data_IF_043267180191
#
_entry.id   IF_043267180191
#
_cell.length_a   1.000
_cell.length_b   1.000
_cell.length_c   1.000
_cell.angle_alpha   90.00
_cell.angle_beta   90.00
_cell.angle_gamma   90.00
#
_symmetry.space_group_name_H-M   'P 1'
#
loop_
_entity.id
_entity.type
_entity.pdbx_description
1 polymer ?
#
# COMPACT_ATOMS: atom_id res chain seq x y z
N UNK A 1 32.89 -3.92 5.09
CA UNK A 1 32.94 -2.54 4.71
C UNK A 1 32.20 -1.73 5.35
N UNK A 2 32.89 -0.80 5.64
CA UNK A 2 32.68 0.47 6.63
C UNK A 2 31.34 1.17 5.86
N UNK A 3 29.95 1.21 6.98
CA UNK A 3 29.39 2.03 6.05
C UNK A 3 29.57 3.70 5.38
N UNK A 4 29.41 4.03 4.64
CA UNK A 4 29.92 5.62 4.22
C UNK A 4 29.23 6.28 5.05
N UNK A 5 29.42 7.16 5.54
CA UNK A 5 28.86 7.84 6.03
C UNK A 5 28.51 9.49 5.79
N UNK A 6 27.91 8.60 4.52
CA UNK A 6 27.03 9.96 3.40
C UNK A 6 25.68 10.97 4.46
N UNK A 7 25.75 11.64 4.09
CA UNK A 7 25.29 12.68 5.07
C UNK A 7 23.38 12.43 4.19
N UNK A 8 22.36 12.18 5.50
CA UNK A 8 21.25 11.52 4.95
C UNK A 8 20.78 12.98 4.83
N UNK A 9 19.99 12.83 3.46
CA UNK A 9 18.96 13.53 2.60
C UNK A 9 17.68 13.63 3.14
N UNK A 10 16.79 14.78 3.86
CA UNK A 10 15.46 14.55 4.48
C UNK A 10 14.95 15.65 3.64
N UNK A 11 14.35 15.16 2.86
CA UNK A 11 12.96 15.83 1.70
C UNK A 11 11.70 15.49 1.83
N UNK A 12 10.62 16.64 2.19
CA UNK A 12 9.11 16.83 2.01
C UNK A 12 8.57 16.44 1.04
N UNK A 13 7.76 15.19 1.00
CA UNK A 13 7.26 15.16 -0.17
C UNK A 13 5.49 15.83 -0.20
N UNK A 14 4.78 16.08 -1.10
CA UNK A 14 4.01 16.71 -1.20
C UNK A 14 3.08 16.13 -2.31
N UNK A 15 2.17 15.18 -1.46
CA UNK A 15 1.04 14.47 -2.63
C UNK A 15 -0.84 15.38 -2.37
N UNK A 16 -0.48 16.85 -2.67
CA UNK A 16 -1.56 17.53 -2.93
C UNK A 16 -2.80 17.12 -3.81
N UNK A 17 -4.01 16.96 -2.46
CA UNK A 17 -5.29 16.08 -3.34
C UNK A 17 -6.44 17.46 -3.79
N UNK A 18 -6.85 17.52 -5.21
CA UNK A 18 -7.57 18.73 -5.50
C UNK A 18 -8.96 17.61 -6.08
N UNK A 19 -10.11 17.17 -6.44
CA UNK A 19 -11.15 16.44 -7.02
C UNK A 19 -10.56 15.30 -7.77
N UNK A 20 -10.09 14.73 -6.56
CA UNK A 20 -9.58 12.83 -7.05
C UNK A 20 -8.31 12.96 -8.14
N UNK A 21 -7.53 13.56 -8.05
CA UNK A 21 -6.41 14.48 -8.83
C UNK A 21 -5.20 15.08 -7.91
N UNK A 22 -4.40 14.45 -8.04
CA UNK A 22 -2.65 14.93 -7.27
C UNK A 22 -1.91 15.81 -8.38
N UNK A 23 -1.48 16.42 -7.72
CA UNK A 23 -0.25 17.58 -8.26
C UNK A 23 0.77 17.03 -8.47
N UNK A 24 1.18 16.92 -9.42
CA UNK A 24 2.68 16.49 -10.42
C UNK A 24 3.55 17.90 -10.47
N UNK A 25 4.60 17.78 -10.93
CA UNK A 25 5.67 18.56 -11.82
C UNK A 25 6.22 17.83 -12.79
N UNK A 26 6.98 18.54 -14.05
CA UNK A 26 7.85 18.26 -14.62
C UNK A 26 9.40 18.92 -14.61
N UNK A 27 9.85 17.89 -13.84
CA UNK A 27 11.81 18.22 -13.42
C UNK A 27 11.49 18.80 -15.15
N UNK A 28 12.51 19.90 -15.18
CA UNK A 28 13.37 20.45 -16.05
C UNK A 28 13.63 19.81 -16.45
N UNK A 29 14.32 19.94 -18.29
CA UNK A 29 14.96 18.89 -18.85
C UNK A 29 16.69 18.80 -17.95
N UNK A 30 17.19 20.40 -17.79
CA UNK A 30 18.54 20.18 -17.13
C UNK A 30 18.68 19.47 -15.84
N UNK A 31 17.81 19.33 -14.73
CA UNK A 31 18.24 18.45 -13.65
C UNK A 31 17.97 17.49 -13.56
N UNK A 32 18.52 16.73 -12.29
CA UNK A 32 19.18 15.39 -12.28
C UNK A 32 17.73 14.40 -12.91
N UNK A 33 17.88 13.57 -13.17
CA UNK A 33 16.73 12.71 -13.70
C UNK A 33 15.59 14.16 -14.79
N UNK A 34 16.13 15.04 -15.47
CA UNK A 34 15.19 15.72 -16.16
C UNK A 34 14.31 15.05 -16.92
N UNK A 35 13.17 15.91 -17.20
CA UNK A 35 11.81 15.63 -18.01
C UNK A 35 11.01 14.57 -17.53
N UNK A 36 11.37 13.99 -16.07
CA UNK A 36 10.86 12.86 -15.15
C UNK A 36 9.71 13.63 -14.48
N UNK A 37 8.22 13.30 -14.34
CA UNK A 37 7.39 13.48 -13.19
C UNK A 37 7.78 13.33 -11.86
N UNK A 38 7.02 14.59 -11.06
CA UNK A 38 7.84 14.28 -9.76
C UNK A 38 6.67 14.81 -8.60
N UNK A 39 6.45 14.58 -7.60
CA UNK A 39 5.18 14.98 -6.69
C UNK A 39 6.42 16.27 -6.29
N UNK A 40 5.55 17.59 -5.81
CA UNK A 40 6.27 18.68 -4.96
C UNK A 40 7.03 18.82 -3.86
N UNK A 41 7.66 19.50 -3.80
CA UNK A 41 8.63 19.61 -2.05
C UNK A 41 10.11 18.93 -2.23
N UNK A 42 10.46 19.37 -1.31
CA UNK A 42 12.17 19.81 -0.99
C UNK A 42 12.24 19.79 0.23
N UNK A 43 14.01 19.92 0.53
CA UNK A 43 14.65 19.55 1.67
C UNK A 43 14.43 20.10 2.78
N UNK A 44 14.27 19.05 4.11
CA UNK A 44 13.84 19.97 5.47
C UNK A 44 15.38 20.52 6.05
N UNK A 45 14.86 21.64 6.21
CA UNK A 45 15.69 22.51 6.87
C UNK A 45 15.96 22.87 8.43
N UNK A 46 16.84 22.77 9.27
CA UNK A 46 17.23 22.48 10.36
C UNK A 46 16.66 23.30 11.19
N UNK A 47 15.75 22.42 11.66
CA UNK A 47 14.86 23.21 12.96
C UNK A 47 13.73 23.30 12.53
N UNK A 48 13.22 22.78 11.24
CA UNK A 48 12.04 22.86 10.78
C UNK A 48 11.27 21.69 10.56
N UNK A 49 10.09 21.58 11.07
CA UNK A 49 9.33 20.23 10.80
C UNK A 49 8.95 20.07 9.63
N UNK A 50 8.75 18.92 8.95
CA UNK A 50 8.29 18.21 7.68
C UNK A 50 7.50 18.89 7.34
N UNK A 51 6.16 18.99 8.47
CA UNK A 51 4.85 19.88 7.44
C UNK A 51 5.53 21.78 6.91
N UNK A 52 6.11 21.90 8.00
CA UNK A 52 6.49 23.38 7.31
C UNK A 52 7.27 23.54 6.04
N UNK A 53 8.56 22.71 6.15
CA UNK A 53 9.02 22.78 5.02
C UNK A 53 8.61 22.28 4.11
N UNK A 54 7.29 21.59 3.79
CA UNK A 54 6.15 21.08 2.73
C UNK A 54 5.61 22.70 2.65
N UNK A 55 5.03 22.86 3.31
CA UNK A 55 4.14 24.04 3.14
C UNK A 55 4.88 25.28 2.49
N UNK A 56 5.96 25.33 3.38
CA UNK A 56 7.33 26.41 2.32
C UNK A 56 7.47 26.16 0.58
N UNK A 57 7.97 24.67 0.85
CA UNK A 57 8.44 24.59 -0.48
C UNK A 57 7.01 24.58 -1.33
N UNK A 58 6.03 24.42 -0.94
CA UNK A 58 4.63 24.34 -2.22
C UNK A 58 4.17 25.46 -2.55
N UNK A 59 4.41 26.61 -1.72
CA UNK A 59 4.33 27.75 -2.02
C UNK A 59 5.32 28.73 -2.93
N UNK A 60 6.57 28.01 -2.86
CA UNK A 60 7.67 28.21 -3.72
C UNK A 60 7.80 27.46 -4.94
N UNK A 61 7.68 26.53 -5.18
CA UNK A 61 7.55 25.66 -6.39
C UNK A 61 6.03 25.77 -7.17
N UNK A 62 4.87 26.16 -6.43
CA UNK A 62 3.81 25.79 -7.08
C UNK A 62 2.92 26.78 -6.93
N UNK A 63 3.12 27.96 -5.92
CA UNK A 63 2.57 28.73 -5.74
C UNK A 63 1.22 28.71 -4.44
N UNK A 64 0.80 27.16 -3.93
CA UNK A 64 -0.27 26.59 -3.39
C UNK A 64 0.14 26.51 -1.54
N UNK A 65 -0.94 27.61 -1.53
CA UNK A 65 -0.76 27.39 0.12
C UNK A 65 -1.67 26.32 0.97
N UNK A 66 -1.03 26.00 1.81
CA UNK A 66 -1.65 24.79 2.38
C UNK A 66 -1.38 24.98 4.14
N UNK A 67 -2.08 24.40 5.31
CA UNK A 67 -1.60 24.08 6.29
C UNK A 67 -1.20 23.47 6.98
N UNK A 68 0.05 23.47 7.56
CA UNK A 68 0.76 22.75 8.25
C UNK A 68 0.11 21.55 8.75
N UNK A 69 -0.81 21.71 9.33
CA UNK A 69 -1.50 21.32 10.64
C UNK A 69 -2.46 20.19 9.84
N UNK A 70 -3.06 20.77 8.53
CA UNK A 70 -4.05 19.83 8.21
C UNK A 70 -3.28 18.73 6.74
N UNK A 71 -2.04 18.20 7.23
CA UNK A 71 -1.39 17.44 6.35
C UNK A 71 -1.25 15.98 7.04
N UNK A 72 -1.41 14.77 6.49
CA UNK A 72 -1.51 13.65 7.32
C UNK A 72 -0.40 12.78 6.63
N UNK A 73 0.27 11.91 7.07
CA UNK A 73 1.23 10.86 6.51
C UNK A 73 0.73 9.96 5.70
N UNK A 74 2.01 9.81 4.50
CA UNK A 74 1.21 8.91 3.67
C UNK A 74 2.42 7.54 3.24
N UNK A 75 3.30 7.83 3.57
CA UNK A 75 4.65 6.74 3.27
C UNK A 75 5.83 7.61 3.90
N UNK A 76 7.10 6.61 4.39
CA UNK A 76 8.50 7.30 4.55
C UNK A 76 9.00 5.97 3.99
N UNK A 77 10.25 6.40 2.92
CA UNK A 77 10.75 5.88 1.73
C UNK A 77 12.47 6.28 2.36
N UNK A 78 13.49 5.30 2.54
CA UNK A 78 14.65 5.37 2.51
C UNK A 78 15.22 5.20 1.01
N UNK A 79 15.91 5.93 0.26
CA UNK A 79 16.36 5.52 -0.76
C UNK A 79 17.93 5.52 -0.37
N UNK A 80 19.06 4.93 -0.98
CA UNK A 80 20.13 4.88 -1.36
C UNK A 80 20.60 4.62 -2.57
N UNK A 81 21.42 6.46 -2.91
CA UNK A 81 21.90 6.60 -4.07
C UNK A 81 23.50 6.03 -4.01
N UNK A 82 23.75 5.83 -3.35
CA UNK A 82 25.27 5.07 -3.20
C UNK A 82 26.27 6.11 -2.76
N UNK A 83 26.15 7.43 -2.69
CA UNK A 83 26.68 8.61 -2.96
C UNK A 83 26.10 9.39 -1.37
N UNK A 84 24.59 9.39 -1.08
CA UNK A 84 23.97 9.80 -0.34
C UNK A 84 22.78 8.55 -0.04
N UNK A 85 22.29 8.67 1.30
CA UNK A 85 21.07 8.27 1.45
C UNK A 85 19.64 9.26 1.46
N UNK A 86 18.42 9.14 0.95
CA UNK A 86 17.34 10.47 0.83
C UNK A 86 16.46 9.17 1.79
N UNK A 87 16.07 10.32 2.91
CA UNK A 87 14.44 10.08 3.43
C UNK A 87 13.38 11.03 2.65
N UNK A 88 12.83 10.22 1.77
CA UNK A 88 11.55 10.67 1.08
C UNK A 88 10.54 10.97 2.12
N UNK A 89 9.83 11.69 3.24
CA UNK A 89 8.92 11.60 4.19
C UNK A 89 7.73 12.46 3.57
N UNK A 90 6.89 11.68 2.72
CA UNK A 90 5.34 11.86 1.94
C UNK A 90 3.79 12.25 2.92
N UNK A 91 3.68 13.34 2.36
CA UNK A 91 2.56 13.18 3.21
C UNK A 91 1.18 14.04 2.09
N UNK A 92 0.15 13.40 2.60
CA UNK A 92 -1.14 13.83 1.85
C UNK A 92 -1.68 15.50 2.75
N UNK A 93 -2.09 16.21 0.84
CA UNK A 93 -2.77 17.52 1.83
C UNK A 93 -3.77 17.57 0.91
N UNK A 94 -4.71 17.96 1.71
CA UNK A 94 -6.14 18.11 1.28
C UNK A 94 -6.35 19.91 1.62
N UNK A 95 -7.26 20.47 0.97
CA UNK A 95 -7.83 21.73 1.11
C UNK A 95 -6.48 22.81 0.59
N UNK A 96 -5.87 22.14 -0.38
CA UNK A 96 -4.66 23.25 -1.00
C UNK A 96 -5.50 24.68 -1.24
N UNK A 97 -5.16 26.21 -1.45
CA UNK A 97 -5.71 27.19 -1.82
C UNK A 97 -4.86 27.69 -2.58
N UNK A 98 -5.18 28.42 -3.78
CA UNK A 98 -4.14 28.81 -5.21
C UNK A 98 -4.82 27.97 -6.40
N UNK A 99 -4.19 27.91 -7.30
CA UNK A 99 -4.37 27.45 -8.78
C UNK A 99 -2.36 27.41 -8.94
N UNK A 100 -2.37 25.94 -9.04
CA UNK A 100 -0.71 25.59 -9.22
C UNK A 100 -0.33 26.41 -10.29
N UNK A 101 1.25 26.62 -9.79
CA UNK A 101 1.80 27.12 -11.26
C UNK A 101 3.36 27.16 -10.95
N UNK A 102 3.80 26.31 -11.86
CA UNK A 102 5.16 26.10 -11.63
C UNK A 102 6.32 27.78 -11.71
N UNK A 103 6.51 27.58 -10.69
CA UNK A 103 7.02 29.42 -10.26
C UNK A 103 8.90 28.80 -10.56
N UNK A 104 9.29 27.98 -11.39
CA UNK A 104 10.67 27.63 -11.73
C UNK A 104 10.68 27.13 -13.42
N UNK A 105 9.31 27.61 -14.09
CA UNK A 105 9.42 27.29 -14.98
C UNK A 105 8.88 25.85 -15.71
N UNK A 106 8.12 24.91 -14.48
CA UNK A 106 8.28 23.72 -14.87
C UNK A 106 6.46 23.74 -15.02
N UNK A 107 6.12 23.38 -15.69
CA UNK A 107 5.08 22.45 -16.14
C UNK A 107 4.34 21.71 -15.50
N UNK A 108 3.01 22.06 -14.51
CA UNK A 108 2.24 21.47 -13.41
C UNK A 108 0.99 20.51 -13.94
N UNK A 109 0.77 19.82 -13.46
CA UNK A 109 -0.51 18.97 -13.87
C UNK A 109 -1.38 18.20 -12.52
N UNK A 110 -2.39 18.14 -13.17
CA UNK A 110 -3.26 17.39 -12.44
C UNK A 110 -3.40 16.21 -12.58
N UNK A 111 -2.86 14.80 -11.89
CA UNK A 111 -3.49 13.78 -13.15
C UNK A 111 -4.24 12.94 -11.48
N UNK A 112 -5.03 11.68 -11.86
CA UNK A 112 -5.75 10.62 -11.37
C UNK A 112 -4.28 10.04 -11.25
N UNK A 113 -4.69 8.92 -9.79
CA UNK A 113 -3.35 7.96 -9.28
C UNK A 113 -3.66 7.35 -10.42
N UNK A 114 -4.83 6.89 -11.22
CA UNK A 114 -4.70 5.59 -12.23
C UNK A 114 -3.88 6.23 -13.61
N UNK A 115 -3.09 7.12 -13.90
CA UNK A 115 -2.80 8.32 -15.00
C UNK A 115 -1.21 8.36 -14.40
N UNK A 116 -0.77 8.15 -12.97
CA UNK A 116 0.48 8.08 -12.92
C UNK A 116 1.43 6.67 -13.32
N UNK A 117 1.96 7.21 -14.53
CA UNK A 117 2.66 6.07 -14.70
C UNK A 117 4.22 5.78 -14.04
N UNK A 118 4.37 4.47 -13.35
CA UNK A 118 5.56 4.70 -12.36
C UNK A 118 7.11 4.67 -13.38
N UNK A 119 6.78 4.28 -14.69
CA UNK A 119 8.15 4.61 -15.56
C UNK A 119 8.26 5.81 -15.21
N UNK A 120 7.27 6.95 -15.73
CA UNK A 120 7.66 8.62 -15.56
C UNK A 120 8.33 9.13 -14.62
N UNK A 121 8.28 8.53 -13.45
CA UNK A 121 8.46 8.78 -11.88
C UNK A 121 10.14 8.69 -11.79
N UNK A 122 10.51 9.17 -11.10
CA UNK A 122 12.04 8.14 -10.26
C UNK A 122 11.52 6.94 -9.95
N UNK A 123 12.91 5.96 -9.64
CA UNK A 123 12.42 4.77 -8.87
C UNK A 123 11.72 5.02 -7.29
N UNK A 124 12.50 5.57 -6.72
CA UNK A 124 11.93 6.12 -5.42
C UNK A 124 10.46 6.53 -5.33
N UNK A 125 10.17 7.20 -6.43
CA UNK A 125 8.51 7.39 -6.00
C UNK A 125 7.49 6.42 -6.67
N UNK A 126 7.64 5.25 -7.22
CA UNK A 126 7.01 3.91 -7.06
C UNK A 126 6.36 4.28 -6.03
N UNK A 127 6.94 3.59 -4.96
CA UNK A 127 6.24 2.89 -3.49
C UNK A 127 4.52 4.01 -3.05
N UNK A 128 5.24 5.72 -3.65
CA UNK A 128 4.33 6.09 -3.62
C UNK A 128 3.20 6.14 -3.90
N UNK A 129 3.27 6.09 -5.66
CA UNK A 129 2.18 6.01 -6.64
C UNK A 129 1.27 4.16 -6.47
N UNK A 130 2.14 3.43 -5.67
CA UNK A 130 1.21 2.38 -5.04
C UNK A 130 0.65 2.62 -4.18
N UNK A 131 0.96 3.25 -3.03
CA UNK A 131 0.54 4.12 -1.72
C UNK A 131 -1.11 5.11 -1.95
N UNK A 132 -0.88 5.50 -3.19
CA UNK A 132 -1.84 6.46 -3.54
C UNK A 132 -3.08 5.57 -4.34
N UNK A 133 -2.60 4.19 -5.03
CA UNK A 133 -3.70 3.54 -5.64
C UNK A 133 -4.78 2.13 -4.28
N UNK A 134 -3.43 2.04 -3.29
CA UNK A 134 -4.17 1.21 -2.38
C UNK A 134 -5.09 1.63 -1.33
N UNK A 135 -5.83 0.55 -0.96
CA UNK A 135 -7.11 0.88 -0.40
C UNK A 135 -6.67 1.00 1.18
N UNK A 136 -7.25 1.43 2.37
CA UNK A 136 -6.77 1.61 3.60
C UNK A 136 -6.79 0.30 4.39
N UNK A 137 -8.14 -0.66 3.93
CA UNK A 137 -7.88 -1.90 4.57
C UNK A 137 -8.05 -2.76 3.26
N UNK A 138 -7.16 -3.88 3.61
CA UNK A 138 -7.01 -5.41 3.07
C UNK A 138 -7.72 -6.20 3.11
N UNK A 139 -8.90 -6.51 2.91
CA UNK A 139 -9.42 -7.94 3.01
C UNK A 139 -8.92 -9.08 2.56
N UNK A 140 -8.80 -10.28 3.70
CA UNK A 140 -8.25 -11.63 3.61
C UNK A 140 -9.35 -12.60 3.96
N UNK A 141 -9.63 -13.37 2.94
CA UNK A 141 -10.85 -14.52 3.39
C UNK A 141 -10.55 -15.35 4.45
N UNK A 142 -11.59 -15.57 4.69
CA UNK A 142 -11.26 -16.89 6.18
C UNK A 142 -11.18 -18.24 5.23
N UNK A 143 -11.23 -19.62 5.89
CA UNK A 143 -11.28 -20.98 5.54
C UNK A 143 -12.27 -20.97 5.22
N UNK A 144 -12.12 -22.30 4.00
CA UNK A 144 -14.22 -23.01 3.87
C UNK A 144 -13.21 -24.30 2.95
N UNK A 145 -14.14 -25.74 3.37
CA UNK A 145 -13.98 -26.88 2.69
C UNK A 145 -14.61 -26.95 1.35
N UNK A 146 -15.86 -25.85 1.03
CA UNK A 146 -16.77 -26.26 0.44
C UNK A 146 -16.78 -24.96 -0.75
N UNK A 147 -16.98 -25.10 -2.16
CA UNK A 147 -16.22 -24.50 -3.14
C UNK A 147 -17.65 -23.01 -3.27
N UNK A 148 -19.18 -23.84 -3.19
CA UNK A 148 -20.27 -23.30 -2.70
C UNK A 148 -20.57 -22.43 -1.53
N UNK A 149 -20.29 -22.93 -0.53
CA UNK A 149 -20.26 -22.16 0.78
C UNK A 149 -19.42 -20.75 0.47
N UNK A 150 -17.71 -21.29 -0.04
CA UNK A 150 -17.16 -20.21 -0.10
C UNK A 150 -17.46 -18.91 -1.30
N UNK A 151 -17.91 -19.09 -2.44
CA UNK A 151 -18.89 -18.30 -3.03
C UNK A 151 -19.82 -17.63 -2.84
N UNK A 152 -20.55 -18.57 -1.72
CA UNK A 152 -21.60 -17.69 -0.62
C UNK A 152 -20.96 -16.90 0.10
N UNK A 153 -20.29 -16.95 1.03
CA UNK A 153 -19.75 -16.10 1.96
C UNK A 153 -19.27 -15.25 1.27
N UNK A 154 -18.22 -15.52 0.13
CA UNK A 154 -18.01 -14.54 -0.27
C UNK A 154 -18.46 -13.64 -1.11
N UNK A 155 -19.79 -13.86 -1.31
CA UNK A 155 -20.85 -12.88 -2.10
C UNK A 155 -21.30 -11.82 -1.02
N UNK A 156 -22.10 -12.86 -0.04
CA UNK A 156 -22.83 -11.59 1.28
C UNK A 156 -21.61 -10.64 1.87
N UNK A 157 -20.44 -11.32 2.12
CA UNK A 157 -19.50 -10.88 2.90
C UNK A 157 -19.17 -9.13 1.93
N UNK A 158 -18.95 -9.82 0.74
CA UNK A 158 -19.09 -8.23 -0.26
C UNK A 158 -19.78 -7.44 -0.28
N UNK A 159 -21.37 -7.04 -0.01
CA UNK A 159 -22.44 -6.71 -0.28
C UNK A 159 -22.35 -6.20 0.98
N UNK A 160 -21.92 -6.66 2.28
CA UNK A 160 -21.58 -5.83 3.85
C UNK A 160 -20.70 -4.98 3.57
N UNK A 161 -19.61 -5.78 3.53
CA UNK A 161 -18.42 -4.98 3.93
C UNK A 161 -17.83 -3.99 2.86
N UNK A 162 -18.09 -4.02 1.09
CA UNK A 162 -17.92 -3.74 0.61
C UNK A 162 -16.31 -3.19 0.21
N UNK A 163 -15.59 -4.27 0.17
CA UNK A 163 -13.80 -4.28 0.05
C UNK A 163 -13.37 -3.70 -1.19
N UNK A 164 -12.92 -2.80 -1.33
CA UNK A 164 -12.19 -2.64 -2.76
C UNK A 164 -11.10 -3.35 -2.89
N UNK A 165 -9.86 -4.21 -2.35
CA UNK A 165 -8.94 -5.29 -2.41
C UNK A 165 -9.49 -6.40 -1.62
N UNK A 166 -9.12 -7.70 -2.35
CA UNK A 166 -9.29 -8.99 -1.32
C UNK A 166 -8.15 -10.10 -1.93
N UNK A 167 -7.70 -10.63 -0.62
CA UNK A 167 -6.70 -11.63 -1.09
C UNK A 167 -7.64 -13.27 -0.73
N UNK A 168 -7.82 -13.42 -1.88
CA UNK A 168 -8.52 -15.05 -1.59
C UNK A 168 -7.52 -15.79 -1.22
N UNK A 169 -7.68 -16.23 0.19
CA UNK A 169 -7.20 -17.33 0.61
C UNK A 169 -8.08 -18.36 1.04
N UNK A 170 -7.77 -19.20 0.67
CA UNK A 170 -8.85 -20.41 1.10
C UNK A 170 -8.23 -21.79 1.42
N UNK A 171 -7.42 -22.19 2.44
CA UNK A 171 -6.05 -23.01 2.51
C UNK A 171 -6.86 -24.51 2.72
N UNK A 172 -7.71 -24.67 3.33
CA UNK A 172 -8.48 -25.95 2.75
C UNK A 172 -8.92 -26.67 1.92
N UNK A 173 -8.87 -25.67 0.70
CA UNK A 173 -9.45 -26.02 -0.65
C UNK A 173 -8.39 -26.17 -1.33
N UNK A 174 -8.30 -27.74 -2.08
CA UNK A 174 -7.31 -28.33 -2.99
C UNK A 174 -7.17 -27.05 -4.57
N UNK A 175 -6.27 -27.52 -4.63
CA UNK A 175 -6.25 -26.07 -5.99
C UNK A 175 -6.97 -26.30 -6.85
N UNK A 176 -7.60 -27.32 -7.95
CA UNK A 176 -8.65 -27.34 -8.63
C UNK A 176 -9.91 -26.84 -8.19
N UNK A 177 -10.24 -26.91 -6.81
CA UNK A 177 -11.75 -26.38 -6.35
C UNK A 177 -11.36 -25.22 -6.27
N UNK A 178 -9.63 -24.41 -5.76
CA UNK A 178 -9.26 -23.21 -5.77
C UNK A 178 -9.86 -22.44 -6.62
N UNK A 179 -9.00 -23.00 -7.94
CA UNK A 179 -9.62 -22.76 -9.24
C UNK A 179 -10.96 -22.08 -9.54
N UNK A 180 -11.64 -23.15 -9.51
CA UNK A 180 -13.13 -23.14 -8.77
C UNK A 180 -13.66 -22.07 -8.53
N UNK A 181 -13.78 -21.19 -7.58
CA UNK A 181 -13.98 -20.16 -6.62
C UNK A 181 -13.12 -18.92 -7.40
N UNK A 182 -11.97 -19.23 -7.58
CA UNK A 182 -11.72 -17.99 -8.84
C UNK A 182 -12.59 -17.53 -9.86
N UNK A 183 -12.84 -18.73 -10.61
CA UNK A 183 -13.41 -18.49 -11.80
C UNK A 183 -15.17 -18.15 -11.53
N UNK A 184 -15.73 -18.22 -10.59
CA UNK A 184 -16.70 -18.32 -10.21
C UNK A 184 -16.83 -16.81 -9.48
N UNK A 185 -15.81 -16.16 -9.00
CA UNK A 185 -15.35 -14.94 -8.79
C UNK A 185 -15.48 -14.05 -9.81
N UNK A 186 -14.53 -14.43 -10.86
CA UNK A 186 -14.63 -13.82 -12.38
C UNK A 186 -16.32 -13.66 -13.07
N UNK A 187 -16.75 -14.74 -12.78
CA UNK A 187 -18.07 -14.68 -13.73
C UNK A 187 -19.47 -13.89 -12.85
N UNK A 188 -19.32 -14.28 -11.63
CA UNK A 188 -20.16 -13.75 -10.75
C UNK A 188 -20.05 -12.11 -10.59
N UNK A 189 -18.93 -11.57 -10.51
CA UNK A 189 -18.38 -9.87 -10.43
C UNK A 189 -18.41 -8.80 -11.51
N UNK A 190 -18.81 -9.68 -12.97
CA UNK A 190 -18.50 -8.50 -13.56
C UNK A 190 -17.22 -7.84 -13.65
N UNK A 191 -17.23 -6.39 -13.83
CA UNK A 191 -15.76 -5.70 -13.77
C UNK A 191 -15.26 -5.36 -12.48
N UNK A 192 -16.16 -6.49 -11.35
CA UNK A 192 -15.42 -5.87 -9.94
C UNK A 192 -14.53 -7.07 -10.01
N UNK A 193 -13.59 -7.99 -11.04
CA UNK A 193 -12.61 -8.57 -10.80
C UNK A 193 -11.54 -7.49 -10.47
N UNK A 194 -11.53 -6.86 -10.34
CA UNK A 194 -10.60 -5.65 -10.42
C UNK A 194 -10.14 -5.32 -9.23
N UNK A 195 -10.80 -6.11 -8.18
CA UNK A 195 -10.13 -5.81 -6.61
C UNK A 195 -9.65 -7.60 -6.37
N UNK A 196 -10.03 -8.53 -6.72
CA UNK A 196 -9.65 -9.57 -6.32
C UNK A 196 -7.94 -9.79 -6.62
N UNK A 197 -7.43 -10.20 -5.49
CA UNK A 197 -5.90 -11.46 -5.70
C UNK A 197 -6.12 -12.48 -5.09
N UNK A 198 -5.58 -13.42 -5.92
CA UNK A 198 -5.52 -15.18 -5.43
C UNK A 198 -4.14 -15.24 -4.69
N UNK A 199 -4.12 -16.14 -3.23
CA UNK A 199 -2.84 -16.09 -2.62
C UNK A 199 -2.21 -17.17 -2.99
N UNK A 200 -0.95 -17.41 -3.25
CA UNK A 200 0.15 -18.42 -3.42
C UNK A 200 -0.06 -19.47 -4.78
N UNK A 201 -0.86 -18.86 -5.72
CA UNK A 201 -1.35 -19.46 -7.35
C UNK A 201 -0.51 -18.32 -7.96
N UNK A 202 0.48 -18.80 -8.49
CA UNK A 202 1.06 -17.86 -9.46
C UNK A 202 0.80 -18.04 -11.09
N UNK A 203 0.46 -19.50 -10.94
CA UNK A 203 -0.24 -19.47 -12.60
C UNK A 203 -1.40 -19.09 -13.08
N UNK A 204 -2.30 -19.36 -11.54
CA UNK A 204 -3.95 -18.55 -12.02
C UNK A 204 -3.72 -16.78 -11.89
N UNK A 205 -2.90 -16.13 -11.13
CA UNK A 205 -2.23 -14.99 -11.21
C UNK A 205 -2.35 -14.57 -12.76
N UNK A 206 -1.21 -15.06 -13.47
CA UNK A 206 -0.96 -15.13 -14.75
C UNK A 206 -1.55 -15.13 -15.90
N UNK A 207 -2.64 -16.62 -15.47
CA UNK A 207 -3.67 -16.92 -16.71
C UNK A 207 -5.48 -16.00 -16.36
N UNK A 208 -5.20 -16.00 -15.34
CA UNK A 208 -6.57 -15.24 -15.09
C UNK A 208 -7.10 -13.76 -14.86
N UNK A 209 -8.18 -12.80 -15.37
CA UNK A 209 -7.99 -11.34 -15.27
C UNK A 209 -8.68 -11.48 -13.95
N UNK A 210 -7.52 -11.45 -13.17
CA UNK A 210 -7.86 -11.30 -11.40
C UNK A 210 -6.36 -9.85 -10.88
N UNK A 211 -6.94 -9.17 -9.99
CA UNK A 211 -6.48 -7.78 -9.61
C UNK A 211 -5.23 -8.50 -9.64
N UNK A 212 -4.29 -9.48 -8.75
CA UNK A 212 -2.99 -9.67 -9.15
C UNK A 212 -3.02 -11.12 -8.27
N UNK A 213 -1.75 -11.21 -7.28
CA UNK A 213 -0.88 -11.72 -6.96
C UNK A 213 -0.83 -11.76 -5.06
N UNK A 214 -1.00 -12.10 -4.02
CA UNK A 214 -0.70 -12.28 -2.89
C UNK A 214 -0.06 -13.89 -2.22
N UNK A 215 1.52 -13.10 -2.10
CA UNK A 215 2.94 -14.17 -1.84
C UNK A 215 2.74 -14.84 -0.14
N UNK A 216 2.69 -15.94 0.26
CA UNK A 216 3.54 -16.25 1.75
C UNK A 216 4.62 -16.19 1.47
N UNK A 217 5.19 -15.57 2.30
CA UNK A 217 6.74 -15.51 2.83
C UNK A 217 7.36 -16.75 2.26
N UNK A 218 6.87 -18.24 2.57
CA UNK A 218 7.26 -19.49 2.06
C UNK A 218 7.30 -19.65 0.61
N UNK A 219 6.68 -19.09 0.33
CA UNK A 219 6.65 -18.61 -1.85
C UNK A 219 7.57 -17.45 -2.16
N UNK A 220 7.63 -16.86 -1.14
CA UNK A 220 8.25 -15.12 -2.15
C UNK A 220 9.62 -15.49 -1.87
N UNK A 221 10.42 -16.16 -0.55
CA UNK A 221 11.46 -15.95 -0.17
C UNK A 221 12.66 -17.02 -1.17
N UNK A 222 12.01 -17.99 -1.93
CA UNK A 222 12.73 -18.12 -3.18
C UNK A 222 12.54 -17.67 -4.64
N UNK A 223 11.68 -16.37 -4.77
CA UNK A 223 11.81 -15.39 -5.63
C UNK A 223 12.91 -14.69 -5.94
N UNK A 224 13.48 -14.26 -6.71
CA UNK A 224 14.75 -13.43 -7.38
C UNK A 224 13.53 -12.11 -7.85
N UNK A 225 12.36 -12.79 -8.45
CA UNK A 225 12.19 -11.22 -9.84
C UNK A 225 10.84 -11.77 -9.56
N UNK A 226 9.86 -10.57 -10.05
CA UNK A 226 8.75 -10.24 -10.04
C UNK A 226 8.03 -11.48 -10.74
N UNK A 227 6.83 -12.26 -10.18
CA UNK A 227 6.45 -13.48 -10.80
C UNK A 227 5.29 -13.25 -11.84
N UNK A 228 4.70 -11.87 -11.46
CA UNK A 228 3.34 -11.46 -12.08
C UNK A 228 3.74 -10.17 -12.92
N UNK A 229 2.81 -9.76 -14.12
CA UNK A 229 3.03 -8.74 -14.74
C UNK A 229 3.19 -7.16 -13.77
N UNK A 230 3.08 -6.30 -14.75
CA UNK A 230 3.64 -5.13 -14.01
C UNK A 230 2.01 -4.51 -13.75
N UNK A 231 1.18 -5.09 -14.55
CA UNK A 231 -0.21 -4.25 -14.48
C UNK A 231 -1.24 -4.68 -13.65
N UNK A 232 -0.45 -5.97 -12.84
CA UNK A 232 -0.82 -7.13 -11.33
C UNK A 232 -0.61 -6.50 -10.19
N UNK A 233 -1.37 -6.26 -9.22
CA UNK A 233 -0.55 -6.00 -8.21
C UNK A 233 0.38 -7.71 -7.22
N UNK A 234 1.00 -6.85 -6.32
CA UNK A 234 2.13 -7.82 -6.20
C UNK A 234 2.26 -7.50 -4.65
N UNK A 235 1.82 -8.76 -3.38
CA UNK A 235 1.76 -8.49 -2.18
C UNK A 235 2.37 -9.91 -1.35
N UNK A 236 3.68 -9.49 -0.36
CA UNK A 236 3.95 -10.46 0.42
C UNK A 236 3.43 -10.78 2.08
N UNK A 237 3.47 -11.39 2.32
CA UNK A 237 3.16 -11.64 3.36
C UNK A 237 4.23 -11.71 4.43
N UNK A 238 5.09 -10.45 5.62
CA UNK A 238 6.15 -10.79 5.95
C UNK A 238 6.45 -10.57 7.38
N UNK A 239 7.09 -11.00 8.29
CA UNK A 239 7.01 -11.30 9.70
C UNK A 239 8.52 -10.07 10.08
N UNK A 240 9.00 -9.66 9.90
CA UNK A 240 10.39 -9.22 9.49
C UNK A 240 10.60 -8.29 8.65
N UNK A 241 12.07 -7.29 9.38
CA UNK A 241 12.16 -6.56 8.40
C UNK A 241 12.94 -6.98 6.94
N UNK A 242 14.00 -8.15 7.45
CA UNK A 242 14.15 -8.68 6.01
C UNK A 242 13.67 -9.49 5.10
N UNK A 243 12.24 -9.86 5.67
CA UNK A 243 11.29 -10.16 5.03
C UNK A 243 10.62 -9.23 3.82
N UNK A 244 10.72 -7.76 4.84
CA UNK A 244 10.55 -6.57 3.97
C UNK A 244 10.91 -5.87 2.96
N UNK A 245 12.79 -5.99 2.96
CA UNK A 245 13.24 -5.89 2.12
C UNK A 245 13.37 -6.83 0.69
N UNK A 246 13.51 -8.06 1.09
CA UNK A 246 13.29 -9.10 0.58
C UNK A 246 11.92 -9.01 -0.96
N UNK A 247 10.65 -9.02 -0.28
CA UNK A 247 9.56 -8.47 -0.64
C UNK A 247 9.87 -7.28 -1.81
N UNK A 248 10.63 -6.36 -1.29
CA UNK A 248 11.40 -4.83 -2.21
C UNK A 248 11.61 -5.02 -3.49
N UNK A 249 13.03 -5.96 -2.97
CA UNK A 249 14.09 -6.68 -4.06
C UNK A 249 13.16 -7.45 -5.05
N UNK A 250 12.73 -8.39 -4.66
CA UNK A 250 11.39 -9.05 -6.01
C UNK A 250 10.14 -8.04 -6.41
N UNK A 251 9.95 -6.97 -6.34
CA UNK A 251 9.45 -6.04 -6.68
C UNK A 251 7.71 -5.88 -6.13
N UNK A 252 8.00 -6.12 -5.32
CA UNK A 252 6.12 -6.59 -4.53
C UNK A 252 5.47 -4.91 -4.81
N UNK A 253 4.83 -4.21 -4.73
CA UNK A 253 4.02 -3.26 -4.81
C UNK A 253 2.83 -2.95 -2.98
N UNK A 254 3.41 -4.09 -1.98
CA UNK A 254 2.91 -3.75 -0.66
C UNK A 254 3.49 -5.28 -0.09
N UNK A 255 3.31 -4.99 1.34
CA UNK A 255 3.57 -6.10 2.16
C UNK A 255 2.79 -5.57 3.14
N UNK A 256 2.07 -7.45 4.32
CA UNK A 256 1.66 -7.41 5.00
C UNK A 256 2.53 -7.58 6.31
N UNK A 257 2.88 -6.82 6.95
CA UNK A 257 3.38 -6.99 8.38
C UNK A 257 2.52 -7.47 9.92
N UNK A 258 3.14 -8.90 10.37
CA UNK A 258 2.26 -9.16 11.39
C UNK A 258 3.00 -10.79 12.23
N UNK A 259 2.45 -11.21 12.94
CA UNK A 259 1.04 -10.61 13.76
C UNK A 259 1.53 -9.21 14.38
N UNK A 260 0.87 -8.12 14.65
CA UNK A 260 0.99 -7.16 15.44
C UNK A 260 0.50 -7.21 16.95
N UNK A 261 -0.90 -6.97 16.63
CA UNK A 261 -1.34 -7.34 17.75
C UNK A 261 -1.68 -9.04 18.15
N UNK A 262 -1.91 -10.29 19.73
CA UNK A 262 -2.60 -11.54 19.34
C UNK A 262 -3.57 -11.32 19.35
N UNK A 263 -3.76 -12.53 18.37
CA UNK A 263 -5.07 -13.12 17.28
C UNK A 263 -5.43 -14.46 17.79
N UNK A 264 -6.94 -14.63 18.23
CA UNK A 264 -7.51 -15.35 18.13
C UNK A 264 -7.45 -16.95 17.89
N UNK A 265 -6.27 -17.00 16.92
CA UNK A 265 -5.67 -17.93 16.26
C UNK A 265 -4.26 -18.68 16.98
N UNK A 266 -3.56 -17.42 17.86
CA UNK A 266 -2.52 -17.57 18.41
C UNK A 266 -2.54 -16.72 19.76
N UNK A 267 -3.04 -16.87 20.65
CA UNK A 267 -3.56 -15.68 21.50
C UNK A 267 -2.88 -15.63 22.88
N UNK A 268 -1.35 -16.48 22.67
CA UNK A 268 -0.17 -16.75 23.26
C UNK A 268 1.12 -15.55 22.87
N UNK A 269 0.81 -15.51 21.43
CA UNK A 269 1.71 -14.83 20.92
C UNK A 269 1.87 -13.36 21.41
N UNK A 270 3.02 -12.45 21.84
CA UNK A 270 1.99 -11.16 22.23
C UNK A 270 2.45 -10.53 20.88
N UNK A 271 2.37 -10.52 19.65
CA UNK A 271 2.67 -9.88 18.55
C UNK A 271 3.34 -8.77 18.39
N UNK A 272 4.44 -8.21 17.94
CA UNK A 272 5.07 -7.02 17.51
C UNK A 272 4.80 -5.58 18.35
N UNK A 273 3.44 -5.79 18.66
CA UNK A 273 3.51 -4.44 19.05
C UNK A 273 3.18 -2.89 17.86
N UNK A 274 2.30 -2.16 18.25
CA UNK A 274 2.66 -0.75 17.25
C UNK A 274 3.51 0.02 17.33
N UNK A 275 4.90 -0.15 18.70
CA UNK A 275 5.94 -0.19 18.57
C UNK A 275 7.05 -0.72 17.24
N UNK A 276 6.64 -1.88 17.64
CA UNK A 276 7.77 -2.55 16.43
C UNK A 276 7.16 -2.75 15.31
N UNK A 277 5.86 -2.59 15.37
CA UNK A 277 5.40 -2.37 13.77
C UNK A 277 6.22 -0.85 12.93
N UNK A 278 6.26 0.44 13.98
CA UNK A 278 6.49 1.39 13.61
C UNK A 278 8.19 1.27 13.27
N UNK A 279 8.49 0.70 14.36
CA UNK A 279 10.01 0.44 13.97
C UNK A 279 10.97 -0.40 12.50
N UNK A 280 9.62 -1.06 12.31
CA UNK A 280 9.68 -1.88 11.05
C UNK A 280 9.49 -0.93 10.01
N UNK A 281 8.13 -0.42 9.86
CA UNK A 281 7.94 0.42 8.51
C UNK A 281 7.97 1.46 8.44
N UNK A 282 9.17 2.03 9.29
CA UNK A 282 10.42 2.98 9.03
C UNK A 282 11.85 3.09 8.60
N UNK A 283 12.10 1.64 7.55
CA UNK A 283 12.50 1.05 7.34
C UNK A 283 12.18 0.28 5.94
N UNK A 284 11.19 0.35 5.97
CA UNK A 284 10.57 -0.67 4.91
C UNK A 284 10.69 0.69 3.81
N UNK A 285 10.61 0.14 2.45
CA UNK A 285 10.74 0.83 0.80
C UNK A 285 9.55 0.52 0.20
N UNK A 286 8.20 -0.16 0.98
CA UNK A 286 6.82 -0.05 0.06
C UNK A 286 5.78 -0.07 0.88
N UNK A 287 4.75 0.12 0.53
CA UNK A 287 3.48 0.24 1.47
C UNK A 287 3.48 -0.84 2.50
N UNK A 288 3.52 -0.90 3.53
CA UNK A 288 2.99 -2.06 4.86
C UNK A 288 1.81 -1.78 5.40
N UNK A 289 0.57 -3.50 4.91
CA UNK A 289 -0.56 -3.18 6.03
C UNK A 289 -0.28 -3.99 7.13
N UNK A 290 -0.91 -3.36 8.54
CA UNK A 290 -0.50 -3.92 9.86
C UNK A 290 -1.64 -5.22 9.77
N UNK A 291 -0.94 -6.67 9.68
CA UNK A 291 -1.73 -7.50 10.22
C UNK A 291 -1.77 -8.01 11.54
N UNK A 292 -2.63 -8.92 11.71
CA UNK A 292 -3.18 -9.62 12.73
C UNK A 292 -3.69 -8.89 14.16
N UNK A 293 -4.36 -9.16 14.44
CA UNK A 293 -5.62 -8.96 15.69
C UNK A 293 -6.07 -7.43 15.50
N UNK A 294 -6.04 -6.87 14.19
CA UNK A 294 -5.95 -5.46 14.08
C UNK A 294 -7.66 -5.14 13.83
N UNK A 295 -8.19 -4.10 13.87
CA UNK A 295 -9.76 -3.96 13.84
C UNK A 295 -9.81 -2.86 12.76
N UNK A 296 -11.08 -2.52 11.78
CA UNK A 296 -11.38 -1.31 11.48
C UNK A 296 -11.05 0.18 11.64
N UNK A 297 -10.96 0.28 13.43
CA UNK A 297 -11.20 1.48 13.60
C UNK A 297 -9.86 1.73 13.81
N UNK A 298 -8.73 1.27 13.75
CA UNK A 298 -7.30 0.94 14.45
C UNK A 298 -6.36 1.71 12.88
N UNK A 299 -7.17 1.86 11.73
CA UNK A 299 -6.66 2.77 10.45
C UNK A 299 -5.95 3.63 10.71
N UNK A 300 -6.18 4.57 11.59
CA UNK A 300 -5.64 5.62 11.62
C UNK A 300 -4.84 5.57 12.59
N UNK A 301 -4.35 4.77 13.47
CA UNK A 301 -3.22 3.83 14.23
C UNK A 301 -2.15 3.59 13.10
N UNK A 302 -2.89 2.83 12.08
CA UNK A 302 -1.61 2.18 11.09
C UNK A 302 -1.23 3.02 10.71
N UNK A 303 -1.98 4.40 9.74
CA UNK A 303 -1.27 5.27 9.27
C UNK A 303 -0.04 6.03 10.44
N UNK A 304 -0.22 6.60 11.52
CA UNK A 304 0.42 7.03 12.36
C UNK A 304 1.90 6.38 12.86
N UNK A 305 1.74 4.81 12.39
CA UNK A 305 2.86 3.72 12.64
C UNK A 305 3.45 3.90 11.01
N UNK A 306 3.39 4.42 10.20
CA UNK A 306 3.95 4.49 9.22
C UNK A 306 3.21 3.44 7.91
N UNK A 307 1.82 2.77 8.50
CA UNK A 307 1.58 1.82 7.61
C UNK A 307 0.51 2.58 6.41
N UNK A 308 0.49 1.60 5.36
CA UNK A 308 -1.15 1.62 4.72
C UNK A 308 -2.18 1.93 5.21
N UNK A 309 -2.21 0.63 5.95
CA UNK A 309 -3.36 0.67 6.94
C UNK A 309 -3.07 -0.50 7.21
N UNK A 310 -4.42 -1.29 7.33
CA UNK A 310 -4.68 -2.87 7.75
C UNK A 310 -5.19 -3.77 7.10
N UNK A 311 -4.69 -5.06 7.15
CA UNK A 311 -4.85 -6.13 7.00
C UNK A 311 -5.67 -7.04 7.72
N UNK A 312 -6.89 -8.25 7.22
CA UNK A 312 -7.48 -8.82 8.03
C UNK A 312 -8.59 -9.53 7.78
N UNK A 313 -8.92 -10.60 8.47
CA UNK A 313 -10.09 -11.43 8.24
C UNK A 313 -11.20 -11.52 9.11
N UNK A 314 -11.58 -11.58 10.14
CA UNK A 314 -12.41 -11.68 11.23
C UNK A 314 -13.67 -9.70 10.91
N UNK A 315 -12.44 -8.97 10.74
CA UNK A 315 -13.68 -7.61 10.30
C UNK A 315 -14.82 -7.85 9.10
N UNK A 316 -14.56 -8.54 8.36
CA UNK A 316 -15.35 -8.45 7.15
C UNK A 316 -15.48 -9.77 6.41
N UNK A 317 -15.04 -11.27 7.11
CA UNK A 317 -15.44 -12.76 6.70
C UNK A 317 -16.14 -13.05 7.30
N UNK A 318 -17.19 -13.06 7.25
CA UNK A 318 -18.34 -13.81 8.14
C UNK A 318 -18.99 -15.21 7.32
N UNK A 319 -18.15 -16.09 8.10
CA UNK A 319 -18.27 -17.38 7.98
C UNK A 319 -20.15 -17.37 7.55
N UNK A 320 -20.64 -17.93 6.55
CA UNK A 320 -22.06 -18.89 7.07
C UNK A 320 -22.01 -19.34 7.95
N UNK A 321 -22.36 -19.51 9.14
CA UNK A 321 -22.54 -20.42 10.19
C UNK A 321 -24.22 -21.16 9.94
N UNK A 322 -24.25 -22.40 9.44
CA UNK A 322 -25.49 -23.14 10.22
C UNK A 322 -26.28 -23.08 11.50
N UNK A 323 -27.38 -22.12 10.86
CA UNK A 323 -28.09 -21.62 12.00
C UNK A 323 -27.73 -21.13 13.26
N UNK A 324 -27.87 -19.72 13.12
CA UNK A 324 -29.24 -19.27 14.70
C UNK A 324 -29.28 -17.57 13.83
N UNK A 325 -29.90 -17.00 13.48
CA UNK A 325 -30.54 -15.83 13.58
C UNK A 325 -30.59 -15.89 15.23
N UNK A 326 -30.19 -15.22 16.05
CA UNK A 326 -30.69 -15.02 17.26
C UNK A 326 -31.65 -13.16 16.89
N UNK A 327 -32.87 -13.58 16.48
CA UNK A 327 -33.80 -12.58 17.05
C UNK A 327 -33.70 -12.23 18.33
N UNK A 328 -32.90 -10.60 18.39
CA UNK A 328 -32.57 -9.76 19.77
C UNK A 328 -34.16 -9.57 20.51
N UNK A 329 -34.48 -9.83 21.51
CA UNK A 329 -35.78 -9.31 21.91
C UNK A 329 -36.21 -7.81 22.08
#
# INVERSE_FOLDING_TARGET
MTPGGGKLVHVAVGVVWRRGRVLVARRPEHAHQGGLLEFPGGKVEAGESVQHALARELLEETAVKVDPASMTPLIRIRHDYGDKEVLLDVWQVHGAVGEPSGLEGQPVFWLAPEQLSPEAFPVANRPIISALRLPDRLAITGNHENVHEALTCLASSRVTAQPELIVLRLPSLPPAAYAEVVTGCIETGGGQARGLLVHDHIELAQALPVAGLHLSWRRAVVLVERPVPADRWFGVSCHSGEELDHAAIIGADYATLGPVLPTPSHPQARGMGWDGFAAMTEQATLPVYALGGTAPDQVALAKSAGGQGIAGISWWWQAIGNGFIQETP
#
